data_IF_244543826895
#
_entry.id   IF_244543826895
#
_cell.length_a   1.000
_cell.length_b   1.000
_cell.length_c   1.000
_cell.angle_alpha   90.00
_cell.angle_beta   90.00
_cell.angle_gamma   90.00
#
_symmetry.space_group_name_H-M   'P 1'
#
loop_
_entity.id
_entity.type
_entity.pdbx_description
1 polymer ?
#
# COMPACT_ATOMS: atom_id res chain seq x y z
N UNK A 1 -13.40 48.75 -5.26
CA UNK A 1 -13.09 48.46 -3.91
C UNK A 1 -13.75 47.70 -2.84
N UNK A 2 -13.71 46.16 -3.17
CA UNK A 2 -14.58 45.52 -1.99
C UNK A 2 -14.16 45.30 -0.94
N UNK A 3 -14.32 45.90 -0.11
CA UNK A 3 -13.81 45.17 1.62
C UNK A 3 -14.74 43.53 1.84
N UNK A 4 -13.71 42.77 1.47
CA UNK A 4 -14.46 41.54 2.75
C UNK A 4 -14.40 41.57 3.78
N UNK A 5 -14.64 41.44 4.71
CA UNK A 5 -15.20 40.95 5.90
C UNK A 5 -13.86 40.41 6.48
N UNK A 6 -12.87 40.61 7.50
CA UNK A 6 -12.00 39.94 8.04
C UNK A 6 -12.80 38.72 8.97
N UNK A 7 -11.91 38.06 8.60
CA UNK A 7 -11.84 36.52 9.62
C UNK A 7 -12.31 37.27 11.50
N UNK A 8 -11.95 38.44 11.84
CA UNK A 8 -12.50 38.26 13.36
C UNK A 8 -14.07 39.19 13.24
N UNK A 9 -14.53 40.09 12.15
CA UNK A 9 -15.72 40.24 11.68
C UNK A 9 -16.73 39.54 11.57
N UNK A 10 -16.36 37.89 10.83
CA UNK A 10 -17.14 36.86 10.67
C UNK A 10 -17.61 36.33 12.31
N UNK A 11 -16.35 36.12 13.01
CA UNK A 11 -15.96 36.03 14.67
C UNK A 11 -17.29 36.65 15.58
N UNK A 12 -16.94 37.81 15.44
CA UNK A 12 -17.59 38.65 15.71
C UNK A 12 -19.37 38.52 15.55
N UNK A 13 -19.68 38.44 14.62
CA UNK A 13 -20.75 38.37 14.14
C UNK A 13 -21.51 36.68 14.44
N UNK A 14 -20.46 35.87 14.76
CA UNK A 14 -21.04 34.21 15.50
C UNK A 14 -21.60 34.32 16.74
N UNK A 15 -20.41 35.51 16.85
CA UNK A 15 -20.63 35.38 18.40
C UNK A 15 -21.91 36.16 18.89
N UNK A 16 -22.24 37.28 18.47
CA UNK A 16 -23.22 38.10 18.55
C UNK A 16 -24.53 37.55 18.24
N UNK A 17 -24.52 36.14 16.98
CA UNK A 17 -25.69 35.36 16.76
C UNK A 17 -26.10 34.54 17.57
N UNK A 18 -24.90 33.75 18.48
CA UNK A 18 -24.94 33.06 19.33
C UNK A 18 -25.65 33.84 20.61
N UNK A 19 -25.47 34.85 20.94
CA UNK A 19 -25.78 35.85 22.19
C UNK A 19 -27.32 36.49 21.99
N UNK A 20 -27.41 36.54 20.81
CA UNK A 20 -28.89 36.69 20.63
C UNK A 20 -29.63 34.92 20.92
N UNK A 21 -29.14 34.09 20.33
CA UNK A 21 -30.08 32.98 20.26
C UNK A 21 -29.98 32.37 21.73
N UNK A 22 -29.20 32.88 22.64
CA UNK A 22 -28.93 32.76 24.36
C UNK A 22 -30.12 33.45 24.93
N UNK A 23 -30.05 34.84 24.40
CA UNK A 23 -31.08 35.61 24.72
C UNK A 23 -32.46 35.04 24.25
N UNK A 24 -32.62 34.61 23.73
CA UNK A 24 -33.77 34.07 23.10
C UNK A 24 -34.53 32.68 23.43
N UNK A 25 -33.23 32.13 24.13
CA UNK A 25 -34.22 30.64 25.19
C UNK A 25 -34.01 30.80 26.14
N UNK A 26 -33.99 32.49 27.11
CA UNK A 26 -34.78 32.31 28.14
C UNK A 26 -36.40 32.98 27.80
N UNK A 27 -37.67 31.96 27.65
CA UNK A 27 -38.73 31.81 28.42
C UNK A 27 -39.60 30.81 27.71
N UNK A 28 -39.56 29.88 27.91
CA UNK A 28 -40.76 28.92 27.36
C UNK A 28 -41.06 27.87 28.89
N UNK A 29 -40.82 28.62 29.69
CA UNK A 29 -41.46 28.16 31.36
C UNK A 29 -42.86 27.77 30.50
N UNK A 30 -42.94 26.59 30.21
CA UNK A 30 -44.53 26.08 30.50
C UNK A 30 -45.33 25.96 31.49
N UNK A 31 -46.36 27.29 31.38
CA UNK A 31 -47.58 27.18 31.93
C UNK A 31 -48.39 28.18 31.36
N UNK A 32 -48.61 27.58 29.63
CA UNK A 32 -49.35 27.98 28.87
C UNK A 32 -48.58 29.00 27.66
N UNK A 33 -47.88 27.90 27.14
CA UNK A 33 -47.63 28.87 25.42
C UNK A 33 -48.99 29.25 24.21
N UNK A 34 -48.72 30.90 24.29
CA UNK A 34 -50.26 31.22 23.59
C UNK A 34 -49.30 31.98 22.60
N UNK A 35 -48.58 31.16 21.97
CA UNK A 35 -48.25 31.22 19.90
C UNK A 35 -48.96 31.05 19.46
N UNK A 36 -49.59 31.91 18.51
CA UNK A 36 -50.73 31.51 17.33
C UNK A 36 -50.50 30.65 16.23
N UNK A 37 -48.66 30.51 15.99
CA UNK A 37 -48.91 29.27 14.76
C UNK A 37 -48.29 28.06 15.78
N UNK A 38 -48.49 27.86 16.60
CA UNK A 38 -48.07 26.64 17.40
C UNK A 38 -49.51 25.61 17.69
N UNK A 39 -50.62 26.49 17.59
CA UNK A 39 -52.05 25.88 17.71
C UNK A 39 -52.32 24.50 16.94
N UNK A 40 -51.84 23.26 17.71
CA UNK A 40 -51.90 21.98 16.72
C UNK A 40 -51.11 20.99 16.69
N UNK A 41 -49.51 21.65 17.75
CA UNK A 41 -48.31 20.92 17.46
C UNK A 41 -48.72 19.76 18.46
N UNK A 42 -48.87 18.87 18.38
CA UNK A 42 -48.80 17.81 19.72
C UNK A 42 -47.74 17.82 20.64
N UNK A 43 -47.90 17.82 22.01
CA UNK A 43 -46.97 18.32 23.23
C UNK A 43 -45.87 17.27 22.16
N UNK A 44 -46.19 15.96 22.47
CA UNK A 44 -45.05 14.64 22.00
C UNK A 44 -43.80 15.07 20.98
N UNK A 45 -44.85 16.20 19.56
CA UNK A 45 -43.82 16.40 18.71
C UNK A 45 -42.87 17.25 19.17
N UNK A 46 -43.02 17.67 20.36
CA UNK A 46 -42.42 19.14 20.73
C UNK A 46 -41.24 18.30 21.68
N UNK A 47 -41.76 17.08 22.47
CA UNK A 47 -40.80 16.30 23.12
C UNK A 47 -39.80 15.23 22.79
N UNK A 48 -40.80 14.68 21.24
CA UNK A 48 -39.45 14.40 20.50
C UNK A 48 -38.60 14.79 19.82
N UNK A 49 -38.74 15.86 18.71
CA UNK A 49 -37.90 16.86 18.67
C UNK A 49 -36.98 17.91 19.42
N UNK A 50 -37.33 17.95 20.62
CA UNK A 50 -35.71 18.04 21.53
C UNK A 50 -35.20 17.00 22.06
N UNK A 51 -35.31 15.67 22.00
CA UNK A 51 -34.48 14.65 22.30
C UNK A 51 -34.28 14.50 20.90
N UNK A 52 -34.33 14.83 19.99
CA UNK A 52 -33.48 14.33 18.75
C UNK A 52 -32.05 15.66 18.82
N UNK A 53 -32.95 16.96 19.00
CA UNK A 53 -31.94 18.16 19.02
C UNK A 53 -30.85 18.03 20.09
N UNK A 54 -31.40 17.19 21.53
CA UNK A 54 -30.64 16.89 22.65
C UNK A 54 -29.21 16.06 21.92
N UNK A 55 -29.42 15.09 21.73
CA UNK A 55 -28.92 13.94 21.05
C UNK A 55 -27.84 14.42 19.77
N UNK A 56 -28.37 15.43 19.17
CA UNK A 56 -27.56 16.03 18.29
C UNK A 56 -26.56 17.00 18.47
N UNK A 57 -27.00 17.49 19.00
CA UNK A 57 -26.05 18.46 20.07
C UNK A 57 -25.24 17.67 21.21
N UNK A 58 -25.61 16.32 21.70
CA UNK A 58 -23.90 15.25 22.53
C UNK A 58 -23.60 14.83 21.39
N UNK A 59 -23.64 14.09 20.37
CA UNK A 59 -22.91 14.33 19.26
C UNK A 59 -22.07 15.04 18.35
N UNK A 60 -22.21 16.33 18.52
CA UNK A 60 -21.78 16.88 18.01
C UNK A 60 -20.52 17.38 18.97
N UNK A 61 -20.62 17.56 20.58
CA UNK A 61 -19.93 17.88 21.30
C UNK A 61 -18.57 16.58 21.41
N UNK A 62 -19.20 15.30 21.59
CA UNK A 62 -18.65 14.19 21.63
C UNK A 62 -17.34 13.63 20.31
N UNK A 63 -18.26 14.37 19.54
CA UNK A 63 -17.06 14.80 18.31
C UNK A 63 -16.11 15.67 18.16
N UNK A 64 -16.41 17.31 18.84
CA UNK A 64 -15.52 17.88 18.88
C UNK A 64 -14.57 17.76 20.58
N UNK A 65 -15.19 16.86 21.06
CA UNK A 65 -14.43 16.31 21.99
C UNK A 65 -13.09 15.32 21.68
N UNK A 66 -13.33 14.79 20.98
CA UNK A 66 -12.94 13.62 20.15
C UNK A 66 -12.13 14.59 19.00
N UNK A 67 -12.26 15.15 18.05
CA UNK A 67 -11.08 15.76 17.41
C UNK A 67 -10.26 16.62 18.07
N UNK A 68 -10.33 17.15 19.07
CA UNK A 68 -9.52 17.94 20.31
C UNK A 68 -8.44 16.73 20.92
N UNK A 69 -9.12 15.55 21.00
CA UNK A 69 -8.05 14.43 21.66
C UNK A 69 -7.25 14.12 20.54
N UNK A 70 -7.69 13.64 19.25
CA UNK A 70 -6.84 13.41 18.19
C UNK A 70 -5.58 14.42 17.40
N UNK A 71 -6.05 15.64 17.94
CA UNK A 71 -5.00 17.33 17.54
C UNK A 71 -4.24 17.02 18.42
N UNK A 72 -4.20 16.97 19.96
CA UNK A 72 -3.43 16.55 20.38
C UNK A 72 -2.39 15.60 20.40
N UNK A 73 -3.05 14.61 20.26
CA UNK A 73 -1.97 13.09 19.99
C UNK A 73 -1.34 13.70 19.00
N UNK A 74 -1.67 14.08 17.84
CA UNK A 74 -0.97 14.63 16.13
C UNK A 74 -0.16 15.26 17.19
N UNK A 75 -0.09 16.23 17.36
CA UNK A 75 0.53 17.29 18.07
C UNK A 75 1.79 16.64 19.12
N UNK A 76 1.63 15.73 19.97
CA UNK A 76 2.55 14.97 19.95
C UNK A 76 3.36 13.79 19.32
N UNK A 77 2.45 13.28 18.73
CA UNK A 77 3.15 12.76 17.70
C UNK A 77 4.18 13.40 16.71
N UNK A 78 3.64 14.49 16.29
CA UNK A 78 4.54 15.04 15.73
C UNK A 78 5.97 15.78 16.43
N UNK A 79 5.89 15.87 17.49
CA UNK A 79 6.85 16.20 18.24
C UNK A 79 7.87 14.99 18.37
N UNK A 80 7.26 13.79 18.84
CA UNK A 80 7.84 12.84 18.66
C UNK A 80 8.99 12.28 17.76
N UNK A 81 8.09 12.34 16.35
CA UNK A 81 9.05 12.21 15.12
C UNK A 81 10.04 13.48 14.81
N UNK A 82 9.66 14.78 15.26
CA UNK A 82 10.85 15.71 15.48
C UNK A 82 12.16 15.18 16.15
N UNK A 83 11.62 14.32 17.38
CA UNK A 83 12.58 14.45 18.44
C UNK A 83 13.62 12.90 17.63
N UNK A 84 13.06 12.86 16.84
CA UNK A 84 13.74 11.13 16.46
C UNK A 84 14.21 11.89 15.22
N UNK A 85 14.08 12.88 14.84
CA UNK A 85 15.07 13.52 13.21
C UNK A 85 14.03 12.88 11.97
N UNK A 86 13.16 12.67 12.11
CA UNK A 86 12.04 12.59 11.31
C UNK A 86 11.02 13.88 10.95
N UNK A 87 10.46 13.79 9.84
CA UNK A 87 9.85 14.82 9.45
C UNK A 87 8.27 14.16 9.02
N UNK A 88 7.18 14.57 9.95
CA UNK A 88 5.74 14.35 9.44
C UNK A 88 5.39 14.50 8.32
N UNK A 89 4.73 13.46 7.53
CA UNK A 89 4.43 13.39 6.06
C UNK A 89 2.84 14.02 6.16
N UNK A 90 2.67 14.98 5.06
CA UNK A 90 2.06 16.13 5.41
C UNK A 90 0.61 15.00 4.49
N UNK A 91 -0.60 14.84 5.17
CA UNK A 91 -1.69 14.11 4.66
C UNK A 91 -2.65 14.97 3.72
N UNK A 92 -2.04 14.99 2.20
CA UNK A 92 -2.72 15.64 1.37
C UNK A 92 -3.54 15.16 0.66
N UNK A 93 -4.21 14.93 -0.63
CA UNK A 93 -5.16 14.12 -1.27
C UNK A 93 -4.25 13.42 -2.55
N UNK A 94 -4.12 12.52 -3.02
CA UNK A 94 -3.58 11.84 -4.54
C UNK A 94 -3.02 13.08 -5.09
N UNK A 95 -4.16 13.51 -5.37
CA UNK A 95 -3.96 14.60 -6.90
C UNK A 95 -3.40 15.58 -6.71
N UNK A 96 -3.54 16.58 -5.50
CA UNK A 96 -3.16 17.62 -4.62
C UNK A 96 -1.27 17.17 -4.56
N UNK A 97 -1.01 16.28 -4.45
CA UNK A 97 0.66 15.71 -4.20
C UNK A 97 0.69 15.69 -5.06
N UNK A 98 0.38 14.93 -6.40
CA UNK A 98 0.83 14.64 -7.84
C UNK A 98 1.13 16.30 -8.02
N UNK A 99 0.14 16.81 -7.96
CA UNK A 99 0.19 18.26 -8.95
C UNK A 99 1.79 18.98 -8.08
N UNK A 100 1.99 19.08 -6.83
CA UNK A 100 2.87 19.40 -6.17
C UNK A 100 4.40 18.90 -6.47
N UNK A 101 4.38 17.74 -6.65
CA UNK A 101 5.74 16.93 -7.24
C UNK A 101 5.92 17.53 -8.83
N UNK A 102 4.77 17.53 -9.60
CA UNK A 102 5.14 17.91 -10.64
C UNK A 102 5.60 19.48 -10.85
N UNK A 103 5.79 20.79 -10.25
CA UNK A 103 5.32 22.00 -10.14
C UNK A 103 7.08 21.52 -9.36
N UNK A 104 7.31 21.55 -8.39
CA UNK A 104 8.50 20.53 -8.05
C UNK A 104 9.81 20.38 -9.06
N UNK A 105 9.24 19.37 -10.21
CA UNK A 105 10.04 19.11 -11.09
C UNK A 105 10.01 20.00 -11.96
N UNK A 106 9.39 20.66 -12.27
CA UNK A 106 9.23 21.86 -13.20
C UNK A 106 10.34 22.84 -12.96
N UNK A 107 10.33 23.64 -11.88
CA UNK A 107 11.04 24.06 -11.03
C UNK A 107 13.22 23.38 -10.83
N UNK A 108 12.91 22.69 -10.55
CA UNK A 108 14.35 21.44 -10.53
C UNK A 108 14.95 21.82 -12.22
N UNK A 109 13.53 21.52 -13.21
CA UNK A 109 14.19 22.13 -14.62
C UNK A 109 15.01 22.84 -14.74
N UNK A 110 13.88 24.26 -14.01
CA UNK A 110 14.40 25.45 -14.45
C UNK A 110 15.44 25.68 -13.66
N UNK A 111 16.40 24.92 -13.10
CA UNK A 111 17.68 25.42 -12.27
C UNK A 111 17.18 25.92 -10.98
N UNK A 112 16.57 25.29 -10.48
CA UNK A 112 15.85 25.43 -8.83
C UNK A 112 16.64 24.62 -7.93
N UNK A 113 17.91 24.08 -8.01
CA UNK A 113 18.57 23.28 -7.09
C UNK A 113 17.99 22.66 -5.65
N UNK A 114 17.15 23.46 -5.01
CA UNK A 114 16.43 23.42 -4.15
C UNK A 114 15.18 22.51 -4.00
N UNK A 115 14.76 22.52 -5.04
CA UNK A 115 13.20 21.86 -5.20
C UNK A 115 13.51 20.41 -5.48
N UNK A 116 14.86 19.72 -5.70
CA UNK A 116 15.44 18.28 -4.71
C UNK A 116 14.64 17.47 -4.20
N UNK A 117 14.77 18.85 -2.60
CA UNK A 117 14.25 18.49 -1.27
C UNK A 117 12.84 18.38 -1.49
N UNK A 118 12.14 19.38 -2.35
CA UNK A 118 10.60 19.49 -2.24
C UNK A 118 10.06 17.83 -3.48
N UNK A 119 10.44 17.32 -4.20
CA UNK A 119 10.65 16.49 -4.47
C UNK A 119 10.62 15.28 -3.98
N UNK A 120 11.93 14.91 -3.05
CA UNK A 120 11.71 13.69 -2.10
C UNK A 120 10.28 13.82 -1.16
N UNK A 121 9.91 15.06 -0.64
CA UNK A 121 8.67 15.38 -0.05
C UNK A 121 7.78 14.87 -0.65
N UNK A 122 7.35 15.22 -1.19
CA UNK A 122 5.70 14.87 -2.35
C UNK A 122 6.32 13.30 -2.61
N UNK A 123 7.36 12.75 -3.25
CA UNK A 123 7.35 11.48 -3.33
C UNK A 123 6.96 10.34 -2.00
N UNK A 124 7.56 10.59 -1.02
CA UNK A 124 6.98 10.26 0.22
C UNK A 124 5.44 10.48 0.80
N UNK A 125 5.13 11.74 0.18
CA UNK A 125 3.72 11.98 0.41
C UNK A 125 2.98 11.09 -0.79
N UNK A 126 3.56 10.97 -1.25
CA UNK A 126 2.64 9.98 -2.64
C UNK A 126 2.50 8.52 -2.04
N UNK A 127 3.73 7.55 -1.73
CA UNK A 127 4.09 6.65 -1.54
C UNK A 127 3.24 6.15 0.12
N UNK A 128 3.02 7.22 0.70
CA UNK A 128 2.19 7.04 2.04
C UNK A 128 1.04 7.13 2.09
N UNK A 129 0.55 7.76 0.87
CA UNK A 129 -0.55 7.91 0.95
C UNK A 129 -2.07 7.11 0.86
N UNK A 130 -2.72 6.66 1.45
CA UNK A 130 -3.99 5.44 1.31
C UNK A 130 -4.14 5.22 -0.06
N UNK A 131 -4.82 6.48 -0.60
CA UNK A 131 -6.06 5.86 -2.26
C UNK A 131 -4.82 5.49 -2.92
N UNK A 132 -3.14 6.06 -2.70
CA UNK A 132 -2.36 5.48 -3.82
C UNK A 132 -1.79 3.82 -3.14
N UNK A 133 -1.34 3.61 -2.00
CA UNK A 133 -1.73 2.32 -1.66
C UNK A 133 -2.91 1.22 -2.14
N UNK A 134 -4.11 1.78 -1.94
CA UNK A 134 -5.35 0.61 -2.95
C UNK A 134 -4.92 0.72 -4.10
N UNK A 135 -4.79 1.76 -4.57
CA UNK A 135 -4.65 1.77 -6.43
C UNK A 135 -3.39 0.83 -6.37
N UNK A 136 -2.25 0.65 -5.91
CA UNK A 136 -1.16 -0.24 -6.52
C UNK A 136 -1.32 -1.69 -5.79
N UNK A 137 -2.56 -1.87 -4.72
CA UNK A 137 -2.69 -3.15 -4.39
C UNK A 137 -3.83 -3.96 -5.18
N UNK A 138 -4.74 -2.87 -5.47
CA UNK A 138 -5.56 -3.67 -6.96
C UNK A 138 -4.72 -3.88 -8.43
N UNK A 139 -3.71 -2.81 -8.27
CA UNK A 139 -2.91 -3.10 -10.01
C UNK A 139 -2.01 -4.47 -9.19
N UNK A 140 -1.64 -4.59 -8.29
CA UNK A 140 -0.55 -6.13 -8.29
C UNK A 140 -1.95 -7.00 -7.89
N UNK A 141 -2.94 -7.40 -7.31
CA UNK A 141 -3.74 -8.07 -7.33
C UNK A 141 -4.57 -8.77 -8.69
N UNK A 142 -5.00 -7.91 -9.48
CA UNK A 142 -5.26 -8.49 -11.07
C UNK A 142 -4.03 -8.39 -11.58
N UNK A 143 -3.16 -7.75 -11.46
CA UNK A 143 -1.53 -8.28 -12.27
C UNK A 143 -1.21 -10.32 -11.94
N UNK A 144 -1.74 -10.30 -10.19
CA UNK A 144 -1.54 -11.51 -9.96
C UNK A 144 -2.86 -12.59 -10.30
N UNK A 145 -3.77 -12.11 -10.58
CA UNK A 145 -5.04 -13.01 -11.15
C UNK A 145 -4.65 -13.14 -12.68
N UNK A 146 -4.51 -12.12 -13.38
CA UNK A 146 -4.06 -12.21 -14.82
C UNK A 146 -3.09 -13.16 -15.15
N UNK A 147 -1.76 -13.42 -14.23
CA UNK A 147 -0.75 -14.40 -14.38
C UNK A 147 -1.15 -15.67 -14.00
N UNK A 148 -2.08 -15.89 -13.16
CA UNK A 148 -2.44 -17.01 -12.17
C UNK A 148 -2.07 -18.45 -12.99
N UNK A 149 -2.72 -18.40 -13.97
CA UNK A 149 -2.69 -19.75 -14.86
C UNK A 149 -1.27 -20.01 -15.39
N UNK A 150 -0.73 -18.93 -16.04
CA UNK A 150 0.33 -19.45 -16.89
C UNK A 150 1.36 -19.55 -15.83
N UNK A 151 1.33 -18.76 -14.40
CA UNK A 151 2.75 -19.23 -13.12
C UNK A 151 2.36 -20.74 -13.09
N UNK A 152 1.01 -20.99 -12.51
CA UNK A 152 0.77 -22.54 -11.99
C UNK A 152 1.00 -23.32 -13.31
N UNK A 153 1.07 -23.12 -14.52
CA UNK A 153 1.22 -24.28 -15.92
C UNK A 153 3.33 -24.12 -15.83
N UNK A 154 3.76 -22.76 -15.40
CA UNK A 154 5.22 -22.65 -15.47
C UNK A 154 5.56 -23.65 -14.26
N UNK A 155 5.03 -23.57 -12.64
CA UNK A 155 5.10 -24.30 -12.11
C UNK A 155 5.35 -26.17 -12.44
N UNK A 156 4.39 -26.31 -12.94
CA UNK A 156 3.92 -27.31 -13.22
C UNK A 156 4.91 -28.33 -13.69
N UNK A 157 5.19 -27.87 -15.10
CA UNK A 157 6.37 -28.06 -16.18
C UNK A 157 7.74 -28.09 -15.59
N UNK A 158 7.87 -27.24 -14.54
CA UNK A 158 9.16 -26.80 -13.77
C UNK A 158 9.43 -27.87 -12.74
N UNK A 159 8.31 -28.13 -11.91
CA UNK A 159 8.34 -29.44 -11.09
C UNK A 159 8.49 -30.63 -11.91
N UNK A 160 8.08 -30.93 -12.99
CA UNK A 160 8.53 -32.05 -13.63
C UNK A 160 10.27 -32.15 -14.18
N UNK A 161 10.72 -31.30 -14.06
CA UNK A 161 12.07 -31.18 -14.70
C UNK A 161 12.55 -31.47 -13.19
N UNK A 162 12.10 -30.84 -12.06
CA UNK A 162 13.16 -30.70 -11.19
C UNK A 162 12.75 -32.08 -9.97
N UNK A 163 13.84 -32.89 -9.86
CA UNK A 163 13.43 -33.67 -9.16
C UNK A 163 13.19 -34.32 -7.88
N UNK A 164 12.25 -34.67 -6.98
CA UNK A 164 11.43 -34.13 -5.50
C UNK A 164 12.82 -34.36 -4.49
N UNK A 165 13.67 -35.07 -5.19
CA UNK A 165 14.78 -35.41 -3.89
C UNK A 165 16.44 -34.29 -4.14
N UNK A 166 16.22 -33.31 -5.18
CA UNK A 166 16.84 -32.65 -5.60
C UNK A 166 18.08 -32.44 -4.74
N UNK A 167 18.16 -32.20 -3.29
CA UNK A 167 19.25 -31.30 -2.17
C UNK A 167 19.96 -32.58 -1.74
N UNK A 168 19.36 -33.66 -2.28
CA UNK A 168 20.37 -35.05 -2.12
C UNK A 168 20.75 -35.43 -3.21
N UNK A 169 20.22 -35.21 -4.16
CA UNK A 169 21.02 -35.13 -5.80
C UNK A 169 22.70 -34.89 -5.87
N UNK A 170 23.79 -35.85 -6.46
CA UNK A 170 24.74 -35.47 -6.71
C UNK A 170 24.71 -34.82 -8.46
N UNK A 171 24.98 -33.46 -8.97
CA UNK A 171 25.39 -33.63 -10.50
C UNK A 171 25.44 -34.84 -11.57
N UNK A 172 26.44 -35.55 -10.58
CA UNK A 172 26.49 -36.55 -11.41
C UNK A 172 24.99 -37.85 -11.13
N UNK A 173 24.56 -37.79 -10.40
CA UNK A 173 22.99 -38.95 -10.12
C UNK A 173 22.17 -37.87 -10.63
N UNK A 174 21.88 -36.39 -11.34
CA UNK A 174 20.87 -35.74 -12.09
C UNK A 174 21.18 -35.98 -13.48
N UNK A 175 22.64 -36.45 -14.14
CA UNK A 175 22.80 -36.93 -15.17
C UNK A 175 22.32 -38.23 -15.68
N UNK A 176 22.93 -39.25 -14.67
CA UNK A 176 22.82 -40.68 -14.42
C UNK A 176 20.99 -40.38 -14.93
N UNK A 177 20.20 -39.88 -14.39
CA UNK A 177 18.67 -40.11 -13.93
C UNK A 177 18.41 -39.70 -15.67
N UNK A 178 19.15 -39.43 -16.80
CA UNK A 178 18.75 -38.76 -18.16
C UNK A 178 18.63 -37.43 -18.19
N UNK A 179 18.49 -36.79 -17.34
CA UNK A 179 19.22 -35.11 -17.65
C UNK A 179 20.15 -34.82 -18.54
N UNK A 180 19.92 -34.14 -19.31
CA UNK A 180 21.37 -33.93 -20.17
C UNK A 180 22.05 -32.71 -19.26
N UNK A 181 23.18 -32.94 -19.81
CA UNK A 181 24.18 -32.14 -18.81
C UNK A 181 24.22 -30.62 -18.63
N UNK A 182 23.86 -29.96 -19.33
CA UNK A 182 23.31 -28.17 -19.21
C UNK A 182 22.20 -27.85 -18.52
N UNK A 183 21.23 -28.57 -18.53
CA UNK A 183 19.91 -29.12 -17.71
C UNK A 183 20.36 -29.20 -16.22
N UNK A 184 21.24 -30.49 -15.77
CA UNK A 184 21.28 -30.98 -14.97
C UNK A 184 22.28 -30.31 -13.95
N UNK A 185 23.26 -29.62 -14.49
CA UNK A 185 24.13 -27.94 -13.84
C UNK A 185 23.31 -26.89 -13.68
N UNK A 186 22.48 -26.42 -14.42
CA UNK A 186 21.63 -25.20 -14.18
C UNK A 186 20.73 -25.73 -13.49
N UNK A 187 19.93 -26.95 -12.78
CA UNK A 187 19.19 -27.09 -11.65
C UNK A 187 20.02 -26.94 -10.80
N UNK A 188 21.21 -27.78 -10.66
CA UNK A 188 22.30 -27.47 -9.75
C UNK A 188 22.84 -26.69 -9.26
N UNK A 189 23.11 -25.45 -10.14
CA UNK A 189 23.83 -24.03 -9.88
C UNK A 189 22.57 -23.05 -9.72
N UNK A 190 21.40 -22.91 -9.90
CA UNK A 190 20.32 -22.22 -9.38
C UNK A 190 19.64 -22.66 -8.01
N UNK A 191 20.42 -22.98 -7.30
CA UNK A 191 19.34 -23.58 -6.03
C UNK A 191 17.72 -23.07 -5.58
N UNK A 192 17.84 -21.27 -6.35
CA UNK A 192 16.30 -21.07 -6.38
C UNK A 192 15.42 -22.06 -6.28
N UNK A 193 15.81 -22.78 -7.69
CA UNK A 193 15.21 -23.96 -8.48
C UNK A 193 14.76 -25.26 -7.29
N UNK A 194 15.22 -24.84 -6.41
CA UNK A 194 15.11 -25.92 -5.30
C UNK A 194 13.77 -26.08 -4.61
N UNK A 195 13.74 -24.54 -4.74
CA UNK A 195 12.25 -24.13 -3.77
C UNK A 195 10.76 -24.46 -3.82
N UNK A 196 11.06 -25.15 -5.55
CA UNK A 196 9.85 -25.72 -5.93
C UNK A 196 9.50 -26.90 -5.64
N UNK A 197 10.43 -27.57 -4.84
CA UNK A 197 10.47 -28.81 -3.97
C UNK A 197 10.18 -28.65 -2.32
N UNK A 198 9.91 -27.74 -2.25
CA UNK A 198 10.53 -27.38 -0.65
C UNK A 198 8.59 -27.31 -0.07
N UNK A 199 8.59 -27.50 1.32
CA UNK A 199 7.29 -26.65 1.71
C UNK A 199 7.17 -25.58 1.74
N UNK A 200 6.10 -24.59 1.91
CA UNK A 200 5.94 -23.18 2.39
C UNK A 200 6.71 -22.73 3.44
N UNK A 201 6.42 -23.47 4.37
CA UNK A 201 6.80 -23.30 5.55
C UNK A 201 8.04 -23.29 5.96
N UNK A 202 8.82 -24.12 5.09
CA UNK A 202 10.59 -24.10 4.97
C UNK A 202 11.15 -23.18 4.28
N UNK A 203 10.40 -22.56 2.95
CA UNK A 203 10.61 -21.51 2.49
C UNK A 203 10.54 -20.11 2.94
N UNK A 204 9.24 -20.30 3.79
CA UNK A 204 8.96 -19.13 5.10
C UNK A 204 10.21 -18.32 6.02
N UNK A 205 10.66 -19.87 6.64
CA UNK A 205 11.57 -20.19 7.81
C UNK A 205 13.08 -19.48 6.98
N UNK A 206 13.70 -19.41 5.82
CA UNK A 206 14.98 -19.27 5.23
C UNK A 206 15.11 -18.03 5.85
N UNK A 207 16.26 -18.19 6.46
CA UNK A 207 17.34 -16.53 6.89
C UNK A 207 17.38 -15.64 5.64
N UNK A 208 17.02 -14.67 5.76
CA UNK A 208 17.72 -13.27 5.00
C UNK A 208 18.94 -13.30 3.66
N UNK A 209 20.03 -13.55 4.93
CA UNK A 209 21.41 -13.89 4.17
C UNK A 209 21.49 -15.24 3.16
N UNK A 210 20.42 -16.01 3.11
CA UNK A 210 20.40 -17.10 2.46
C UNK A 210 19.58 -16.77 1.13
N UNK A 211 18.62 -15.71 1.25
CA UNK A 211 17.52 -15.81 0.42
C UNK A 211 18.19 -14.47 -0.68
N UNK A 212 19.39 -14.11 -0.03
CA UNK A 212 20.44 -13.00 -0.85
C UNK A 212 21.10 -13.96 -1.58
N UNK A 213 22.27 -14.82 -0.65
CA UNK A 213 23.27 -15.19 -1.09
C UNK A 213 22.87 -16.38 -2.03
N UNK A 214 22.63 -17.64 -1.17
CA UNK A 214 21.48 -19.01 -1.63
C UNK A 214 21.23 -18.70 -2.88
N UNK A 215 19.87 -17.87 -2.74
CA UNK A 215 18.84 -17.77 -3.83
C UNK A 215 18.31 -16.65 -4.50
N UNK A 216 19.46 -16.28 -4.88
CA UNK A 216 19.64 -14.97 -5.79
C UNK A 216 18.44 -15.19 -6.95
N UNK A 217 17.48 -13.67 -7.13
CA UNK A 217 16.39 -13.67 -8.03
C UNK A 217 16.60 -13.36 -9.55
N UNK A 218 18.54 -13.58 -9.98
CA UNK A 218 19.09 -13.11 -10.62
C UNK A 218 19.11 -14.13 -11.84
N UNK A 219 19.41 -13.76 -13.19
CA UNK A 219 19.30 -14.58 -14.30
C UNK A 219 18.91 -15.83 -14.48
N UNK A 220 17.42 -15.92 -13.84
CA UNK A 220 16.28 -16.92 -14.46
C UNK A 220 15.34 -16.58 -15.37
N UNK A 221 15.04 -17.31 -16.10
CA UNK A 221 13.82 -16.77 -17.31
C UNK A 221 12.58 -16.41 -16.77
N UNK A 222 11.65 -16.10 -17.84
CA UNK A 222 10.14 -15.74 -17.04
C UNK A 222 9.42 -17.18 -16.41
N UNK A 223 9.60 -18.31 -17.45
CA UNK A 223 9.08 -19.70 -17.03
C UNK A 223 9.55 -20.35 -15.34
N UNK A 224 10.99 -20.11 -14.78
CA UNK A 224 11.59 -19.82 -14.29
C UNK A 224 11.26 -19.40 -12.77
N UNK A 225 10.88 -17.79 -13.29
CA UNK A 225 10.47 -17.18 -12.78
C UNK A 225 8.76 -17.83 -12.23
N UNK A 226 8.05 -17.11 -13.13
CA UNK A 226 6.53 -17.94 -12.80
C UNK A 226 6.27 -18.98 -11.56
N UNK A 227 7.39 -19.86 -12.03
CA UNK A 227 7.54 -21.09 -11.64
C UNK A 227 7.72 -20.99 -9.77
N UNK A 228 8.95 -20.08 -9.78
CA UNK A 228 9.50 -19.46 -8.07
C UNK A 228 8.40 -19.03 -7.47
N UNK A 229 7.76 -18.02 -8.42
CA UNK A 229 6.35 -17.19 -7.52
C UNK A 229 5.02 -17.93 -7.11
N UNK A 230 5.00 -19.19 -7.38
CA UNK A 230 3.46 -19.49 -6.85
C UNK A 230 3.99 -20.45 -5.69
N UNK A 231 5.30 -20.63 -5.72
CA UNK A 231 5.45 -21.56 -4.35
C UNK A 231 6.66 -20.42 -3.24
N UNK A 232 6.27 -19.44 -3.19
CA UNK A 232 7.16 -18.45 -2.31
C UNK A 232 5.70 -18.09 -1.73
N UNK A 233 5.71 -18.29 0.22
CA UNK A 233 4.81 -17.70 1.11
C UNK A 233 4.70 -16.49 0.69
N UNK A 234 3.20 -15.65 0.80
CA UNK A 234 3.26 -14.37 1.28
C UNK A 234 3.89 -13.64 2.00
N UNK A 235 3.64 -14.39 3.08
CA UNK A 235 4.67 -13.76 4.56
C UNK A 235 5.77 -14.46 4.78
N UNK A 236 6.89 -14.06 5.08
CA UNK A 236 7.96 -14.61 5.65
C UNK A 236 7.69 -14.47 7.09
N UNK A 237 8.84 -15.98 8.05
CA UNK A 237 8.49 -15.36 9.07
C UNK A 237 10.05 -15.11 9.84
N UNK A 238 10.20 -14.11 10.91
CA UNK A 238 10.93 -13.32 11.51
C UNK A 238 11.62 -12.13 10.62
N UNK A 239 10.71 -11.64 10.14
CA UNK A 239 11.11 -10.69 9.23
C UNK A 239 10.95 -9.25 9.61
N UNK A 240 11.52 -8.80 11.19
CA UNK A 240 11.52 -7.83 11.71
C UNK A 240 11.98 -6.54 11.07
N UNK A 241 13.12 -6.91 10.05
CA UNK A 241 13.37 -5.90 9.48
C UNK A 241 13.36 -5.04 8.09
N UNK A 242 12.04 -6.14 7.70
CA UNK A 242 11.17 -6.15 6.61
C UNK A 242 12.19 -6.44 5.19
N UNK A 243 13.45 -7.12 5.58
CA UNK A 243 14.32 -7.48 3.81
C UNK A 243 14.20 -8.50 3.42
N UNK A 244 13.20 -9.87 3.71
CA UNK A 244 12.57 -10.84 3.07
C UNK A 244 11.24 -10.05 2.88
N UNK A 245 10.30 -9.45 3.03
CA UNK A 245 9.07 -8.47 2.60
C UNK A 245 9.84 -7.77 1.10
N UNK A 246 11.12 -7.28 1.42
CA UNK A 246 11.49 -6.60 0.26
C UNK A 246 11.99 -7.07 -1.09
N UNK A 247 13.24 -8.48 -0.63
CA UNK A 247 13.22 -9.46 -1.65
C UNK A 247 12.17 -10.15 -2.39
N UNK A 248 11.20 -10.01 -2.17
CA UNK A 248 9.50 -10.76 -2.03
C UNK A 248 9.43 -9.96 -3.22
N UNK A 249 9.22 -8.38 -2.83
CA UNK A 249 8.88 -7.29 -3.63
C UNK A 249 9.48 -7.45 -5.16
N UNK A 250 11.12 -7.12 -4.50
CA UNK A 250 12.29 -7.02 -5.73
C UNK A 250 11.81 -8.17 -6.62
N UNK A 251 11.66 -9.72 -6.30
CA UNK A 251 11.01 -10.72 -7.33
C UNK A 251 9.81 -10.64 -8.06
N UNK A 252 8.67 -10.15 -7.24
CA UNK A 252 7.55 -9.30 -7.71
C UNK A 252 7.74 -8.43 -9.54
N UNK A 253 8.52 -7.13 -8.45
CA UNK A 253 8.81 -6.43 -9.27
C UNK A 253 9.35 -7.21 -11.05
N UNK A 254 10.56 -7.70 -10.48
CA UNK A 254 11.35 -8.17 -11.84
C UNK A 254 10.46 -9.06 -12.58
N UNK A 255 9.43 -9.78 -12.08
CA UNK A 255 8.28 -10.94 -12.55
C UNK A 255 7.06 -9.83 -13.42
N UNK A 256 6.94 -8.55 -13.28
CA UNK A 256 6.18 -7.89 -13.78
C UNK A 256 6.53 -7.20 -14.71
N UNK A 257 7.99 -6.77 -14.62
CA UNK A 257 8.39 -6.20 -16.03
C UNK A 257 8.81 -7.66 -16.93
N UNK A 258 9.60 -8.66 -16.71
CA UNK A 258 9.32 -9.63 -17.83
C UNK A 258 7.85 -9.74 -18.31
N UNK A 259 7.26 -10.04 -17.82
CA UNK A 259 5.94 -10.33 -18.28
C UNK A 259 4.86 -9.39 -19.42
N UNK A 260 5.42 -8.01 -18.96
CA UNK A 260 5.09 -6.69 -20.01
C UNK A 260 6.29 -6.59 -20.96
N UNK A 261 7.25 -7.16 -20.66
CA UNK A 261 8.08 -7.53 -22.09
C UNK A 261 7.75 -8.39 -22.80
N UNK A 262 7.08 -9.92 -22.33
CA UNK A 262 6.76 -11.08 -23.10
C UNK A 262 4.92 -10.43 -23.80
N UNK A 263 4.26 -9.38 -23.48
CA UNK A 263 3.37 -9.03 -23.83
C UNK A 263 3.41 -7.95 -24.92
N UNK A 264 4.80 -7.27 -24.58
CA UNK A 264 5.32 -6.28 -26.27
C UNK A 264 6.69 -6.98 -26.96
N UNK A 265 6.46 -8.55 -26.85
CA UNK A 265 7.37 -9.28 -27.49
C UNK A 265 8.50 -9.41 -27.46
N UNK A 266 9.11 -8.25 -26.79
CA UNK A 266 10.47 -7.53 -26.68
C UNK A 266 11.50 -8.71 -25.80
N UNK A 267 11.05 -9.83 -24.87
CA UNK A 267 11.83 -10.66 -24.17
C UNK A 267 13.21 -10.64 -24.89
N UNK A 268 14.15 -10.74 -24.36
CA UNK A 268 15.44 -11.32 -25.05
C UNK A 268 15.14 -12.45 -25.31
N UNK A 269 16.24 -13.43 -26.21
CA UNK A 269 16.23 -14.77 -25.93
C UNK A 269 16.35 -15.41 -24.76
N UNK A 270 17.25 -15.37 -23.71
CA UNK A 270 17.49 -15.82 -22.58
C UNK A 270 16.55 -15.78 -21.38
N UNK A 271 15.77 -14.69 -21.55
CA UNK A 271 14.61 -14.09 -20.76
C UNK A 271 13.52 -15.35 -21.06
N UNK A 272 13.06 -15.57 -22.77
CA UNK A 272 12.08 -16.17 -22.91
C UNK A 272 12.68 -17.86 -22.09
N UNK A 273 13.65 -18.41 -22.27
CA UNK A 273 13.73 -19.70 -21.99
C UNK A 273 15.65 -20.01 -22.17
N UNK A 274 16.13 -20.45 -20.99
CA UNK A 274 17.36 -20.59 -21.38
C UNK A 274 17.51 -21.86 -22.04
N UNK A 275 19.20 -21.46 -22.54
CA UNK A 275 19.64 -22.88 -23.87
C UNK A 275 19.79 -24.32 -22.92
N UNK A 276 19.87 -24.44 -21.37
CA UNK A 276 19.54 -25.59 -21.02
C UNK A 276 18.32 -26.20 -20.75
N UNK A 277 16.98 -25.54 -21.84
CA UNK A 277 16.06 -26.81 -21.78
C UNK A 277 15.87 -26.75 -23.42
N UNK A 278 17.05 -26.73 -24.10
CA UNK A 278 17.08 -26.30 -25.94
C UNK A 278 16.36 -27.85 -26.30
N UNK A 279 16.78 -28.54 -25.55
CA UNK A 279 16.80 -30.21 -25.85
C UNK A 279 15.37 -30.84 -25.58
N UNK A 280 14.33 -30.13 -24.85
CA UNK A 280 12.92 -30.51 -23.87
C UNK A 280 12.16 -29.64 -24.65
N UNK A 281 11.80 -28.62 -25.40
CA UNK A 281 11.16 -27.89 -25.84
C UNK A 281 10.46 -28.50 -27.22
#
# INVERSE_FOLDING_TARGET
VRHGATREDIRALAQESIRREKQNTVMCSITGCLHPGTKGISMKFCEEHYKEFREQVKSTNDEEEETATLQKQVAMLKHQLKAVGAEPVECVTLDVAREKMQEAVQRLMAGDEMAEKDIEKWDTAIKMNPEYQQEQEEKARKWAEDNKEKNEEACRTMRGLVPPDIKQCSLKTLMERGLPRALAKRLWDKKILWMLRMHPLDIALIHQADLRAKYPNQGLDIIEMRAVWTVLPEDFENDGDGKKAEWRFNFRQKLEELTTKEEQNRLARNEKRNNAYKDLD
#
